data_IF_143150347399
#
_entry.id   IF_143150347399
#
_cell.length_a   1.000
_cell.length_b   1.000
_cell.length_c   1.000
_cell.angle_alpha   90.00
_cell.angle_beta   90.00
_cell.angle_gamma   90.00
#
_symmetry.space_group_name_H-M   'P 1'
#
loop_
_entity.id
_entity.type
_entity.pdbx_description
1 polymer ?
#
# COMPACT_ATOMS: atom_id res chain seq x y z
N UNK A 1 9.48 -3.90 -5.92
CA UNK A 1 9.20 -4.06 -6.94
C UNK A 1 10.88 -3.98 -7.97
N UNK A 2 11.44 -3.89 -7.47
CA UNK A 2 12.85 -3.73 -8.40
C UNK A 2 12.98 -2.79 -8.98
N UNK A 3 12.07 -1.76 -8.95
CA UNK A 3 12.42 -0.29 -9.74
C UNK A 3 13.80 0.93 -9.35
N UNK A 4 14.89 1.10 -10.04
CA UNK A 4 15.73 1.51 -9.89
C UNK A 4 16.18 2.59 -9.34
N UNK A 5 14.69 3.14 -8.57
CA UNK A 5 14.66 4.37 -7.44
C UNK A 5 14.79 3.17 -6.32
N UNK A 6 14.59 2.18 -6.73
CA UNK A 6 14.69 1.89 -4.63
C UNK A 6 15.86 0.65 -5.00
N UNK A 7 17.03 0.75 -5.64
CA UNK A 7 18.02 -0.15 -5.42
C UNK A 7 19.38 0.58 -5.46
N UNK A 8 19.34 1.95 -5.40
CA UNK A 8 20.61 2.92 -5.36
C UNK A 8 21.48 2.43 -4.46
N UNK A 9 22.41 2.78 -4.61
CA UNK A 9 23.78 2.37 -3.76
C UNK A 9 23.46 3.10 -2.00
N UNK A 10 22.97 4.35 -2.32
CA UNK A 10 22.57 5.16 -0.96
C UNK A 10 21.63 4.37 0.02
N UNK A 11 20.17 3.62 -0.72
CA UNK A 11 19.37 3.09 -0.41
C UNK A 11 20.23 2.31 0.28
N UNK A 12 21.14 0.94 -0.05
CA UNK A 12 21.47 -0.44 0.27
C UNK A 12 22.49 0.18 1.24
N UNK A 13 23.07 0.89 1.07
CA UNK A 13 23.54 1.25 2.45
C UNK A 13 23.44 1.94 3.43
N UNK A 14 22.54 2.64 3.16
CA UNK A 14 21.57 3.07 4.76
C UNK A 14 20.49 1.52 5.10
N UNK A 15 20.09 0.86 4.05
CA UNK A 15 19.95 -0.13 4.90
C UNK A 15 20.66 -1.51 5.65
N UNK A 16 21.93 -1.80 5.03
CA UNK A 16 22.92 -2.06 6.13
C UNK A 16 23.49 -1.64 7.05
N UNK A 17 23.46 -0.53 7.35
CA UNK A 17 23.68 0.63 8.21
C UNK A 17 22.68 0.34 9.25
N UNK A 18 21.62 -0.31 8.90
CA UNK A 18 20.73 0.27 9.79
C UNK A 18 19.97 -1.21 10.42
N UNK A 19 20.61 -2.51 9.85
CA UNK A 19 20.08 -4.08 9.91
C UNK A 19 18.88 -4.18 8.97
N UNK A 20 18.75 -3.59 7.96
CA UNK A 20 17.67 -3.60 7.17
C UNK A 20 17.98 -4.29 5.90
N UNK A 21 17.62 -5.30 5.76
CA UNK A 21 17.89 -6.64 4.74
C UNK A 21 16.32 -6.02 3.18
N UNK A 22 17.27 -5.76 2.45
CA UNK A 22 16.30 -4.90 1.18
C UNK A 22 16.17 -7.00 -0.01
N UNK A 23 14.89 -6.59 0.31
CA UNK A 23 14.63 -7.84 -0.59
C UNK A 23 13.99 -7.00 -1.98
N UNK A 24 14.96 -7.66 -3.28
CA UNK A 24 14.78 -7.24 -4.80
C UNK A 24 13.72 -8.72 -5.23
N UNK A 25 12.91 -8.20 -5.65
CA UNK A 25 12.22 -9.43 -6.09
C UNK A 25 11.97 -9.24 -7.40
N UNK A 26 12.10 -10.37 -8.21
CA UNK A 26 12.32 -10.71 -9.78
C UNK A 26 11.67 -9.83 -10.44
N UNK A 27 11.77 -9.35 -12.06
CA UNK A 27 11.19 -8.65 -12.76
C UNK A 27 10.13 -9.07 -12.74
N UNK A 28 8.67 -8.04 -13.30
CA UNK A 28 7.75 -8.50 -13.44
C UNK A 28 6.40 -9.35 -12.54
N UNK A 29 7.18 -9.62 -10.91
CA UNK A 29 6.74 -10.64 -10.50
C UNK A 29 5.47 -9.68 -8.91
N UNK A 30 5.93 -8.80 -8.93
CA UNK A 30 4.22 -7.80 -8.62
C UNK A 30 3.19 -8.22 -7.94
N UNK A 31 2.92 -8.56 -8.54
CA UNK A 31 1.17 -8.99 -8.80
C UNK A 31 1.28 -10.28 -8.42
N UNK A 32 2.56 -11.32 -7.94
CA UNK A 32 2.49 -12.57 -7.03
C UNK A 32 3.07 -12.50 -5.88
N UNK A 33 4.26 -11.75 -6.10
CA UNK A 33 4.98 -11.99 -4.35
C UNK A 33 4.85 -10.14 -3.53
N UNK A 34 4.34 -9.41 -4.27
CA UNK A 34 4.23 -8.30 -3.49
C UNK A 34 2.80 -8.17 -2.73
N UNK A 35 3.26 -8.11 -1.33
CA UNK A 35 1.89 -8.58 -0.33
C UNK A 35 0.84 -6.69 -0.57
N UNK A 36 1.35 -5.96 -0.91
CA UNK A 36 0.62 -5.03 -1.18
C UNK A 36 -0.65 -4.99 -2.40
N UNK A 37 0.35 -5.61 -3.49
CA UNK A 37 -0.65 -5.42 -4.44
C UNK A 37 -0.98 -6.89 -4.45
N UNK A 38 -1.22 -8.20 -4.26
CA UNK A 38 -1.43 -9.45 -3.85
C UNK A 38 -3.01 -9.08 -3.04
N UNK A 39 -3.07 -8.48 -2.06
CA UNK A 39 -3.89 -8.67 -0.93
C UNK A 39 -4.08 -6.99 -0.20
N UNK A 40 -3.24 -6.23 -0.52
CA UNK A 40 -3.83 -5.32 0.56
C UNK A 40 -4.03 -3.80 -0.11
N UNK A 41 -4.45 -3.50 -1.27
CA UNK A 41 -4.42 -2.57 -2.56
C UNK A 41 -5.74 -2.62 -2.74
N UNK A 42 -6.28 -3.87 -2.71
CA UNK A 42 -7.66 -4.57 -3.76
C UNK A 42 -8.65 -3.72 -2.64
N UNK A 43 -8.52 -4.35 -1.12
CA UNK A 43 -9.55 -3.97 0.27
C UNK A 43 -9.22 -2.24 0.35
N UNK A 44 -8.03 -1.70 -0.03
CA UNK A 44 -7.86 -0.10 0.22
C UNK A 44 -8.51 0.86 -0.65
N UNK A 45 -8.34 0.31 -2.08
CA UNK A 45 -9.29 1.14 -3.28
C UNK A 45 -10.73 0.72 -3.11
N UNK A 46 -11.29 -0.46 -2.77
CA UNK A 46 -12.43 -0.05 -2.20
C UNK A 46 -12.90 0.75 -0.94
N UNK A 47 -12.41 0.64 0.27
CA UNK A 47 -12.54 1.62 1.05
C UNK A 47 -12.52 2.55 0.92
N UNK A 48 -11.41 3.24 0.13
CA UNK A 48 -11.18 4.63 -0.11
C UNK A 48 -12.29 4.91 -1.54
N UNK A 49 -13.29 4.50 -2.29
CA UNK A 49 -14.03 4.67 -3.06
C UNK A 49 -15.52 5.04 -2.05
N UNK A 50 -15.49 3.95 -1.01
CA UNK A 50 -16.65 4.27 -0.38
C UNK A 50 -16.53 5.97 0.60
N UNK A 51 -15.46 5.72 0.95
CA UNK A 51 -15.37 7.03 1.83
C UNK A 51 -15.33 8.44 1.11
N UNK A 52 -15.16 8.37 -0.55
CA UNK A 52 -15.05 9.86 -1.22
C UNK A 52 -16.78 9.38 -1.12
N UNK A 53 -16.84 8.57 -2.11
CA UNK A 53 -18.99 8.67 -1.96
C UNK A 53 -19.33 9.43 -0.92
N UNK A 54 -18.80 8.69 0.66
CA UNK A 54 -19.41 9.28 1.81
C UNK A 54 -19.17 10.58 1.76
N UNK A 55 -18.00 10.98 1.81
CA UNK A 55 -17.50 12.54 1.60
C UNK A 55 -18.33 13.52 0.61
N UNK A 56 -18.73 12.98 -0.60
CA UNK A 56 -19.13 13.82 -1.64
C UNK A 56 -20.80 13.55 -1.22
N UNK A 57 -21.59 12.73 -0.84
CA UNK A 57 -22.78 12.89 -0.24
C UNK A 57 -23.37 13.39 1.14
N UNK A 58 -21.79 13.45 2.06
CA UNK A 58 -22.34 15.26 3.14
C UNK A 58 -22.28 16.15 2.76
N UNK A 59 -20.87 16.53 1.82
CA UNK A 59 -20.36 18.01 1.88
C UNK A 59 -21.29 18.55 0.22
N UNK A 60 -21.82 17.30 -0.45
CA UNK A 60 -21.95 18.01 -1.83
C UNK A 60 -20.66 18.48 -2.97
N UNK A 61 -19.58 18.05 -2.56
CA UNK A 61 -18.33 18.66 -3.03
C UNK A 61 -17.42 17.54 -3.12
N UNK A 62 -16.51 17.43 -4.13
CA UNK A 62 -15.70 16.64 -4.64
C UNK A 62 -14.75 16.72 -3.51
N UNK A 63 -13.70 16.00 -3.60
CA UNK A 63 -12.49 16.00 -2.63
C UNK A 63 -11.27 16.60 -2.60
N UNK A 64 -10.89 17.91 -2.21
CA UNK A 64 -10.09 18.79 -2.44
C UNK A 64 -8.79 17.64 -1.74
N UNK A 65 -7.60 18.26 -2.73
CA UNK A 65 -6.26 17.99 -2.13
C UNK A 65 -5.91 17.98 -0.48
N UNK A 66 -5.99 18.61 -0.03
CA UNK A 66 -6.27 19.03 1.54
C UNK A 66 -6.90 17.96 2.44
N UNK A 67 -7.98 17.41 1.95
CA UNK A 67 -8.69 16.58 2.65
C UNK A 67 -8.32 15.10 2.12
N UNK A 68 -7.70 14.92 1.52
CA UNK A 68 -6.90 13.35 0.98
C UNK A 68 -6.23 12.77 1.50
N UNK A 69 -4.94 12.88 2.60
CA UNK A 69 -4.99 12.16 3.93
C UNK A 69 -5.77 11.95 4.80
N UNK A 70 -6.72 12.55 5.22
CA UNK A 70 -7.96 11.94 6.04
C UNK A 70 -8.91 11.01 5.59
N UNK A 71 -9.25 11.24 4.91
CA UNK A 71 -10.16 10.24 3.97
C UNK A 71 -9.25 9.07 3.78
N UNK A 72 -8.00 9.21 3.39
CA UNK A 72 -6.78 7.92 2.95
C UNK A 72 -6.84 7.25 4.18
N UNK A 73 -6.60 8.10 5.54
CA UNK A 73 -6.30 7.31 6.53
C UNK A 73 -7.89 6.58 7.22
N UNK A 74 -9.25 7.18 7.06
CA UNK A 74 -9.85 6.29 6.98
C UNK A 74 -10.11 5.18 6.52
N UNK A 75 -9.90 5.30 5.18
CA UNK A 75 -10.02 3.97 4.22
C UNK A 75 -8.69 3.32 4.26
N UNK A 76 -7.61 3.39 4.85
CA UNK A 76 -6.89 2.81 5.07
C UNK A 76 -6.93 1.72 6.65
N UNK A 77 -7.47 2.76 7.61
CA UNK A 77 -7.92 1.63 8.57
C UNK A 77 -8.39 0.99 8.81
N UNK A 78 -10.29 0.89 7.82
CA UNK A 78 -11.07 0.27 7.33
C UNK A 78 -10.40 -1.41 6.38
N UNK A 79 -9.68 -0.90 5.77
CA UNK A 79 -8.67 -2.12 4.87
C UNK A 79 -8.15 -2.88 5.66
N UNK A 80 -7.05 -1.73 6.20
CA UNK A 80 -5.73 -3.12 6.95
C UNK A 80 -6.10 -3.84 8.44
N UNK A 81 -6.67 -4.51 7.57
CA UNK A 81 -7.19 -5.56 9.01
C UNK A 81 -6.27 -6.71 9.53
N UNK A 82 -5.49 -6.62 10.35
CA UNK A 82 -5.02 -8.04 10.47
C UNK A 82 -5.10 -8.61 9.75
N UNK A 83 -6.17 -9.99 9.60
CA UNK A 83 -6.74 -11.00 8.39
C UNK A 83 -6.44 -10.62 7.72
N UNK A 84 -6.20 -9.55 6.85
CA UNK A 84 -6.32 -8.47 5.48
C UNK A 84 -4.80 -9.15 5.21
N UNK A 85 -3.85 -8.75 6.15
CA UNK A 85 -2.43 -8.22 5.99
C UNK A 85 -1.84 -9.65 5.91
N UNK A 86 -2.56 -10.39 7.06
CA UNK A 86 -1.73 -12.04 6.82
C UNK A 86 -2.09 -12.92 5.95
N UNK A 87 -3.46 -12.32 5.07
CA UNK A 87 -3.66 -13.01 4.15
C UNK A 87 -2.56 -12.90 3.17
N UNK A 88 -2.83 -11.79 3.11
CA UNK A 88 -1.79 -11.08 1.64
C UNK A 88 -0.57 -11.65 1.47
N UNK A 89 0.02 -11.33 2.78
CA UNK A 89 1.75 -12.07 3.08
C UNK A 89 1.80 -13.77 2.45
N UNK A 90 0.24 -14.50 3.18
CA UNK A 90 0.25 -16.36 2.90
C UNK A 90 0.36 -15.96 1.26
N UNK A 91 -0.64 -15.37 0.52
CA UNK A 91 -0.75 -15.40 -0.80
C UNK A 91 0.44 -14.94 -1.61
N UNK A 92 1.38 -14.36 -1.09
CA UNK A 92 2.40 -13.55 -1.56
C UNK A 92 3.58 -14.81 -1.90
N UNK A 93 4.05 -15.85 -0.59
CA UNK A 93 5.05 -16.76 -0.40
C UNK A 93 6.09 -16.31 0.43
N UNK A 94 6.13 -15.21 0.66
CA UNK A 94 6.73 -14.20 1.56
C UNK A 94 5.95 -14.19 2.99
#
# INVERSE_FOLDING_TARGET
>A
DGHGSHVTSEMVRIGFDNDVMLYCLPPHTTHRLQPCDVGAFGPLKKFWFTAIEWYLRLTGRELGTNHVPLIYMLARRAAFQPRTLLRAWSKSGI
#
